data_IF_456078034794
#
_entry.id   IF_456078034794
#
_cell.length_a   1.000
_cell.length_b   1.000
_cell.length_c   1.000
_cell.angle_alpha   90.00
_cell.angle_beta   90.00
_cell.angle_gamma   90.00
#
_symmetry.space_group_name_H-M   'P 1'
#
loop_
_entity.id
_entity.type
_entity.pdbx_description
1 polymer ?
#
# COMPACT_ATOMS: atom_id res chain seq x y z
N UNK A 1 -13.84 -47.50 -12.99
CA UNK A 1 -13.38 -47.03 -14.43
C UNK A 1 -13.77 -45.88 -14.88
N UNK A 2 -15.34 -45.46 -15.03
CA UNK A 2 -16.09 -44.44 -15.61
C UNK A 2 -15.85 -43.07 -14.99
N UNK A 3 -16.18 -43.53 -13.01
CA UNK A 3 -15.75 -42.58 -12.23
C UNK A 3 -13.92 -41.90 -12.13
N UNK A 4 -13.50 -42.69 -12.24
CA UNK A 4 -12.12 -42.28 -12.55
C UNK A 4 -11.47 -41.50 -13.60
N UNK A 5 -12.43 -41.61 -14.82
CA UNK A 5 -12.05 -40.50 -15.96
C UNK A 5 -13.24 -39.28 -15.73
N UNK A 6 -14.15 -38.87 -15.38
CA UNK A 6 -14.58 -38.13 -14.38
C UNK A 6 -14.02 -37.19 -13.60
N UNK A 7 -13.22 -37.75 -12.86
CA UNK A 7 -12.30 -36.89 -11.64
C UNK A 7 -10.87 -36.60 -12.55
N UNK A 8 -10.37 -37.07 -13.77
CA UNK A 8 -9.02 -36.72 -14.03
C UNK A 8 -9.12 -35.63 -15.21
N UNK A 9 -11.10 -35.69 -15.96
CA UNK A 9 -11.46 -34.35 -16.71
C UNK A 9 -11.25 -32.92 -16.23
N UNK A 10 -11.66 -32.84 -14.71
CA UNK A 10 -12.27 -31.48 -13.85
C UNK A 10 -10.51 -30.86 -13.36
N UNK A 11 -9.24 -31.81 -13.31
CA UNK A 11 -8.19 -31.36 -12.68
C UNK A 11 -7.66 -30.46 -13.84
N UNK A 12 -7.66 -30.51 -14.85
CA UNK A 12 -7.09 -29.00 -15.68
C UNK A 12 -7.49 -27.84 -16.29
N UNK A 13 -8.94 -27.55 -15.57
CA UNK A 13 -9.83 -26.53 -15.31
C UNK A 13 -9.48 -25.44 -14.17
N UNK A 14 -9.44 -26.24 -13.28
CA UNK A 14 -8.60 -25.70 -12.19
C UNK A 14 -7.35 -25.05 -12.22
N UNK A 15 -6.34 -25.89 -12.32
CA UNK A 15 -4.96 -25.31 -13.25
C UNK A 15 -5.11 -23.93 -14.14
N UNK A 16 -5.85 -23.72 -14.61
CA UNK A 16 -5.99 -22.67 -15.83
C UNK A 16 -6.32 -21.28 -15.20
N UNK A 17 -7.56 -21.68 -13.83
CA UNK A 17 -7.95 -20.61 -13.35
C UNK A 17 -6.62 -19.91 -12.27
N UNK A 18 -6.33 -20.59 -12.19
CA UNK A 18 -4.90 -20.22 -11.11
C UNK A 18 -4.16 -19.33 -11.62
N UNK A 19 -3.70 -19.39 -13.23
CA UNK A 19 -2.77 -18.88 -13.69
C UNK A 19 -3.09 -17.15 -14.26
N UNK A 20 -4.60 -17.46 -14.57
CA UNK A 20 -4.88 -16.27 -15.12
C UNK A 20 -5.55 -15.02 -13.35
N UNK A 21 -5.14 -15.30 -12.19
CA UNK A 21 -5.23 -14.75 -11.06
C UNK A 21 -4.00 -14.06 -10.46
N UNK A 22 -2.81 -14.60 -11.20
CA UNK A 22 -1.60 -14.07 -10.78
C UNK A 22 -0.98 -13.09 -11.98
N UNK A 23 -2.16 -12.44 -12.09
CA UNK A 23 -1.66 -11.04 -12.88
C UNK A 23 -0.77 -9.84 -12.37
N UNK A 24 0.53 -10.24 -12.66
CA UNK A 24 1.35 -8.96 -12.33
C UNK A 24 0.25 -7.93 -12.14
N UNK A 25 0.61 -7.54 -10.47
CA UNK A 25 0.44 -5.79 -10.86
C UNK A 25 0.89 -4.93 -12.24
N UNK A 26 -0.42 -4.45 -12.18
CA UNK A 26 -0.27 -3.87 -13.74
C UNK A 26 1.04 -2.75 -13.61
N UNK A 27 2.19 -2.14 -14.58
CA UNK A 27 3.23 -1.34 -14.25
C UNK A 27 2.44 0.14 -13.86
N UNK A 28 1.45 0.49 -14.52
CA UNK A 28 0.97 1.49 -14.16
C UNK A 28 0.30 1.48 -12.73
N UNK A 29 -0.03 0.62 -12.09
CA UNK A 29 -0.29 0.45 -10.18
C UNK A 29 0.46 0.54 -9.36
N UNK A 30 1.99 0.02 -10.32
CA UNK A 30 3.38 0.06 -9.43
C UNK A 30 3.31 1.36 -9.59
N UNK A 31 3.23 2.08 -10.76
CA UNK A 31 4.08 3.52 -10.54
C UNK A 31 3.30 4.32 -9.71
N UNK A 32 1.75 4.27 -9.80
CA UNK A 32 0.88 5.54 -8.81
C UNK A 32 1.27 4.87 -7.57
N UNK A 33 1.96 3.54 -7.10
CA UNK A 33 2.00 3.31 -5.54
C UNK A 33 3.34 3.53 -5.68
N UNK A 34 4.36 4.46 -6.36
CA UNK A 34 5.51 4.61 -6.04
C UNK A 34 5.35 6.53 -6.05
N UNK A 35 4.84 6.95 -6.70
CA UNK A 35 4.39 8.38 -6.63
C UNK A 35 3.79 8.24 -4.94
N UNK A 36 2.74 8.04 -4.74
CA UNK A 36 1.92 7.88 -3.54
C UNK A 36 3.00 7.46 -2.25
N UNK A 37 3.62 6.52 -2.54
CA UNK A 37 4.93 5.85 -1.33
C UNK A 37 6.36 7.14 -1.54
N UNK A 38 6.24 8.17 -2.34
CA UNK A 38 6.77 9.35 -2.19
C UNK A 38 6.84 10.15 -1.67
N UNK A 39 5.52 10.88 -2.08
CA UNK A 39 4.51 11.36 -1.07
C UNK A 39 4.52 11.30 -0.09
N UNK A 40 3.89 10.10 0.34
CA UNK A 40 4.24 9.64 2.01
C UNK A 40 5.35 10.12 2.70
N UNK A 41 6.68 9.76 1.82
CA UNK A 41 8.45 10.10 2.60
C UNK A 41 8.11 11.18 2.66
N UNK A 42 7.93 12.30 1.86
CA UNK A 42 8.54 14.04 1.99
C UNK A 42 7.38 14.64 3.09
N UNK A 43 6.18 13.77 2.94
CA UNK A 43 5.37 14.75 4.28
C UNK A 43 6.14 14.22 5.43
N UNK A 44 7.10 12.64 5.56
CA UNK A 44 6.88 12.73 6.95
C UNK A 44 8.55 13.16 7.33
N UNK A 45 9.16 13.40 5.86
CA UNK A 45 10.27 14.19 5.93
C UNK A 45 10.51 15.50 6.94
N UNK A 46 9.37 16.39 6.00
CA UNK A 46 9.17 17.34 6.69
C UNK A 46 8.96 17.77 8.13
N UNK A 47 7.69 16.58 8.59
CA UNK A 47 7.19 16.57 10.11
C UNK A 47 8.56 16.38 10.38
N UNK A 48 9.51 16.00 10.29
CA UNK A 48 11.14 15.70 10.46
C UNK A 48 11.96 16.60 10.99
N UNK A 49 11.77 17.66 10.20
CA UNK A 49 12.21 18.84 9.98
C UNK A 49 11.49 20.22 10.42
N UNK A 50 10.16 20.24 10.95
CA UNK A 50 9.18 20.56 11.78
C UNK A 50 9.94 20.48 13.35
N UNK A 51 10.17 18.99 13.12
CA UNK A 51 10.52 18.58 14.81
C UNK A 51 11.83 19.30 15.44
N UNK A 52 12.91 19.44 14.25
CA UNK A 52 14.13 19.79 14.19
C UNK A 52 14.17 21.03 14.70
N UNK A 53 13.58 21.96 14.15
CA UNK A 53 13.42 23.77 14.06
C UNK A 53 12.45 23.86 15.59
N UNK A 54 12.81 22.86 15.79
CA UNK A 54 12.40 23.38 17.94
C UNK A 54 10.90 23.23 17.80
N UNK A 55 10.26 23.36 16.46
CA UNK A 55 8.47 23.11 16.70
C UNK A 55 8.08 22.28 17.60
N UNK A 56 7.02 22.93 18.24
CA UNK A 56 5.97 21.97 18.86
C UNK A 56 5.53 20.70 18.58
N UNK A 57 5.65 19.51 18.94
CA UNK A 57 4.91 18.46 17.91
C UNK A 57 3.68 18.15 17.83
N UNK A 58 3.06 18.79 18.54
CA UNK A 58 1.17 19.38 18.19
C UNK A 58 1.50 19.90 15.96
N UNK A 59 2.25 20.50 16.55
CA UNK A 59 2.13 21.80 15.15
C UNK A 59 2.74 20.73 13.75
N UNK A 60 3.76 20.33 14.21
CA UNK A 60 4.53 19.28 13.26
C UNK A 60 3.22 17.95 13.22
N UNK A 61 2.61 17.83 13.91
CA UNK A 61 1.94 16.93 13.75
C UNK A 61 0.29 16.99 12.94
N UNK A 62 0.03 18.83 12.80
CA UNK A 62 -1.02 18.90 11.99
C UNK A 62 -0.20 18.84 11.16
N UNK A 63 0.35 19.58 10.40
CA UNK A 63 1.29 20.12 9.22
C UNK A 63 1.76 18.32 8.53
N UNK A 64 1.99 17.57 9.18
CA UNK A 64 1.80 16.46 8.64
C UNK A 64 0.55 15.56 8.16
N UNK A 65 -0.96 16.10 8.93
CA UNK A 65 -1.94 15.40 8.66
C UNK A 65 -2.51 16.29 7.50
N UNK A 66 -1.92 17.76 7.47
CA UNK A 66 -2.68 18.15 5.74
C UNK A 66 -1.71 18.09 5.07
N UNK A 67 -0.75 17.52 5.29
CA UNK A 67 0.34 17.05 3.95
C UNK A 67 -0.03 15.37 3.38
N UNK A 68 0.05 14.97 4.42
CA UNK A 68 -0.66 13.52 4.19
C UNK A 68 -2.14 12.84 3.68
N UNK A 69 -3.17 13.94 4.08
CA UNK A 69 -4.70 13.85 3.62
C UNK A 69 -4.73 13.77 2.27
N UNK A 70 -5.59 12.52 1.97
CA UNK A 70 -5.94 11.23 1.25
C UNK A 70 -4.59 10.47 0.48
N UNK A 71 -3.54 10.60 0.68
CA UNK A 71 -2.27 9.74 0.64
C UNK A 71 -2.05 8.66 1.61
N UNK A 72 -2.27 8.29 2.64
CA UNK A 72 -2.50 7.63 3.61
C UNK A 72 -3.50 7.06 5.07
N UNK A 73 -3.93 6.38 5.00
CA UNK A 73 -4.48 6.00 6.26
C UNK A 73 -4.50 6.42 8.10
N UNK A 74 -5.63 6.95 8.47
CA UNK A 74 -5.09 7.08 9.55
C UNK A 74 -5.10 8.66 9.54
N UNK A 75 -4.93 9.13 11.24
CA UNK A 75 -4.14 10.21 11.91
C UNK A 75 -2.77 10.50 11.60
N UNK A 76 -1.75 9.10 11.65
CA UNK A 76 -0.12 9.43 11.73
C UNK A 76 0.15 8.92 10.20
N UNK A 77 -0.45 9.36 9.28
CA UNK A 77 -0.40 8.85 7.93
C UNK A 77 0.61 7.79 7.43
N UNK A 78 -0.37 6.52 8.14
CA UNK A 78 0.25 4.86 7.67
C UNK A 78 1.09 4.44 8.85
N UNK A 79 1.42 5.32 9.50
CA UNK A 79 2.44 4.84 11.11
C UNK A 79 1.98 4.45 12.23
N UNK A 80 2.32 3.62 12.82
CA UNK A 80 2.09 3.95 14.30
C UNK A 80 2.35 4.55 15.10
N UNK A 81 1.84 5.30 15.85
CA UNK A 81 1.99 6.27 16.72
C UNK A 81 3.32 5.92 18.00
N UNK A 82 4.60 6.38 17.82
CA UNK A 82 5.04 6.19 18.84
C UNK A 82 5.80 7.19 19.92
N UNK A 83 5.91 7.04 20.63
CA UNK A 83 6.74 8.09 21.83
C UNK A 83 7.38 7.52 22.30
#
# INVERSE_FOLDING_TARGET
MKKLFAALALAPMLLAGALAHAQAHNDKDTQEDVARHRAMAAAHEAAAKCLESGKGHDQCQKDLQAACKNLAIGKYCGMKHAH
#
